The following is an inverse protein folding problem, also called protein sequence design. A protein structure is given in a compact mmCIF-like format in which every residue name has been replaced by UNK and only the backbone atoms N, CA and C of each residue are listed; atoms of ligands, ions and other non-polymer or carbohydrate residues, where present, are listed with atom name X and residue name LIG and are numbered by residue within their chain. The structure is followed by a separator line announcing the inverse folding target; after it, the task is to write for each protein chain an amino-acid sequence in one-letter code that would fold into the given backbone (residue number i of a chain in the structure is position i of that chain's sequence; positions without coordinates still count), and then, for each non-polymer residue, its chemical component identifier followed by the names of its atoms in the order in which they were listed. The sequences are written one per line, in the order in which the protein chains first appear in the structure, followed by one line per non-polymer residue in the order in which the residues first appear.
data_IF_928547309060
#
_entry.id   IF_928547309060
#
_cell.length_a   1.000
_cell.length_b   1.000
_cell.length_c   1.000
_cell.angle_alpha   90.00
_cell.angle_beta   90.00
_cell.angle_gamma   90.00
#
_symmetry.space_group_name_H-M   'P 1'
#
loop_
_entity.id
_entity.type
_entity.pdbx_description
1 polymer ?
#
# COMPACT_ATOMS: atom_id res chain seq x y z
N UNK A 1 -3.44 19.71 16.46
CA UNK A 1 -3.68 19.00 15.48
C UNK A 1 -2.81 18.99 14.28
N UNK A 2 -1.99 17.90 14.26
CA UNK A 2 -1.17 17.02 13.40
C UNK A 2 -2.07 16.67 12.51
N UNK A 3 -1.82 16.93 11.17
CA UNK A 3 -2.06 17.09 9.73
C UNK A 3 -3.62 17.68 9.60
N UNK A 4 -3.02 19.22 8.97
CA UNK A 4 -4.26 19.88 8.13
C UNK A 4 -3.56 19.47 6.67
N UNK A 5 -4.87 19.84 5.45
CA UNK A 5 -4.30 19.30 4.39
C UNK A 5 -2.94 19.74 3.81
N UNK A 6 -2.38 20.94 4.69
CA UNK A 6 -1.03 21.24 4.26
C UNK A 6 -0.14 20.74 4.45
N UNK A 7 -0.18 19.55 5.51
CA UNK A 7 1.11 18.19 5.53
C UNK A 7 0.74 17.43 4.48
N UNK A 8 -0.52 16.96 4.13
CA UNK A 8 -0.94 16.00 3.13
C UNK A 8 -0.03 16.80 1.91
N UNK A 9 -0.40 17.28 1.21
CA UNK A 9 0.24 18.67 0.37
C UNK A 9 1.52 18.43 0.31
N UNK A 10 2.20 18.92 1.73
CA UNK A 10 3.77 18.93 1.68
C UNK A 10 4.02 17.69 1.28
N UNK A 11 3.77 16.30 1.78
CA UNK A 11 4.70 14.86 1.55
C UNK A 11 3.92 14.61 0.31
N UNK A 12 2.96 14.91 -0.07
CA UNK A 12 2.43 14.24 -1.77
C UNK A 12 4.40 15.07 -2.41
N UNK A 13 3.66 16.37 -2.73
CA UNK A 13 5.01 16.87 -3.75
C UNK A 13 6.08 16.64 -2.96
N UNK A 14 6.63 16.40 -1.76
CA UNK A 14 7.82 16.13 -1.15
C UNK A 14 8.48 14.59 -2.48
N UNK A 15 7.18 13.93 -1.86
CA UNK A 15 6.95 12.33 -2.77
C UNK A 15 7.40 12.63 -4.23
N UNK A 16 6.15 13.38 -4.90
CA UNK A 16 6.11 13.74 -6.39
C UNK A 16 7.79 14.13 -7.25
N UNK A 17 8.35 15.39 -6.19
CA UNK A 17 9.49 15.71 -6.63
C UNK A 17 10.74 14.64 -6.72
N UNK A 18 11.13 14.19 -5.08
CA UNK A 18 12.08 12.78 -5.28
C UNK A 18 12.66 12.11 -6.42
N UNK A 19 11.47 11.82 -7.17
CA UNK A 19 11.64 10.78 -8.60
C UNK A 19 13.16 11.40 -9.18
N UNK A 20 13.54 13.42 -9.20
CA UNK A 20 14.56 13.54 -10.11
C UNK A 20 16.06 13.64 -9.26
N UNK A 21 16.76 13.17 -9.74
CA UNK A 21 18.29 13.38 -8.85
C UNK A 21 18.41 14.96 -8.12
N UNK A 22 18.57 15.08 -9.40
CA UNK A 22 18.64 16.89 -8.61
C UNK A 22 17.87 17.57 -7.87
N UNK A 23 16.62 17.00 -7.86
CA UNK A 23 14.89 17.74 -6.93
C UNK A 23 15.46 16.97 -5.77
N UNK A 24 16.06 16.16 -5.20
CA UNK A 24 16.08 15.19 -4.55
C UNK A 24 16.69 15.56 -3.41
N UNK A 25 18.04 16.57 -3.88
CA UNK A 25 18.54 17.30 -2.62
C UNK A 25 17.80 18.62 -2.47
N UNK A 26 16.71 19.19 -2.67
CA UNK A 26 15.89 20.38 -2.68
C UNK A 26 14.81 19.80 -1.56
N UNK A 27 14.64 18.57 -1.97
CA UNK A 27 13.28 17.75 -1.31
C UNK A 27 13.83 17.47 0.10
N UNK A 28 15.37 17.33 0.44
CA UNK A 28 15.94 16.84 1.56
C UNK A 28 15.73 18.27 2.47
N UNK A 29 16.54 19.26 1.95
CA UNK A 29 16.58 20.54 2.66
C UNK A 29 14.78 21.10 2.92
N UNK A 30 14.32 20.74 1.94
CA UNK A 30 12.69 21.41 2.35
C UNK A 30 12.07 20.29 3.83
N UNK A 31 12.22 19.31 3.44
CA UNK A 31 11.90 17.88 4.71
C UNK A 31 13.07 18.43 5.80
N UNK A 32 14.23 18.74 6.15
CA UNK A 32 14.66 19.49 6.86
C UNK A 32 13.93 20.71 8.13
N UNK A 33 13.78 21.47 6.71
CA UNK A 33 12.74 23.03 6.82
C UNK A 33 12.22 22.93 7.76
N UNK A 34 10.89 21.47 7.30
CA UNK A 34 9.76 21.64 7.50
C UNK A 34 9.94 20.37 8.96
N UNK A 35 10.71 19.57 9.36
CA UNK A 35 11.19 19.25 10.12
C UNK A 35 11.14 19.93 11.50
N UNK A 36 11.93 20.96 11.21
CA UNK A 36 12.93 21.75 12.49
C UNK A 36 11.33 23.02 12.95
N UNK A 37 10.72 23.47 11.90
CA UNK A 37 9.95 24.36 11.99
C UNK A 37 8.82 23.43 12.48
N UNK A 38 8.39 22.18 12.12
CA UNK A 38 7.07 21.37 12.87
C UNK A 38 7.03 21.48 14.82
N UNK A 39 8.76 20.80 14.73
CA UNK A 39 9.04 19.83 15.98
C UNK A 39 10.04 20.46 17.06
N UNK A 40 10.46 21.88 16.28
CA UNK A 40 12.22 23.10 16.80
C UNK A 40 13.51 21.56 16.41
N UNK A 41 12.92 20.64 15.45
CA UNK A 41 14.32 19.65 15.25
C UNK A 41 14.36 18.39 16.25
N UNK A 42 13.52 18.27 16.82
CA UNK A 42 12.99 17.34 18.32
C UNK A 42 12.51 15.87 17.77
N UNK A 43 12.85 14.96 18.44
CA UNK A 43 12.25 13.81 18.19
C UNK A 43 11.86 12.88 18.99
N UNK A 44 11.38 11.59 19.45
CA UNK A 44 11.06 11.07 20.77
C UNK A 44 11.20 9.89 20.47
N UNK A 45 11.66 8.97 21.49
CA UNK A 45 11.80 7.20 20.85
C UNK A 45 11.34 6.53 22.56
N UNK A 46 9.53 6.44 22.37
CA UNK A 46 9.30 5.77 23.53
C UNK A 46 9.89 4.51 23.50
N UNK A 47 10.33 4.30 24.61
CA UNK A 47 10.96 1.86 25.06
C UNK A 47 10.43 1.69 26.31
N UNK A 48 10.51 0.71 26.18
CA UNK A 48 10.00 -0.10 27.66
C UNK A 48 11.79 -1.19 27.74
N UNK A 49 11.81 -1.63 29.39
CA UNK A 49 12.94 -2.23 29.22
C UNK A 49 12.55 -4.17 29.18
N UNK A 50 13.10 -4.30 28.03
CA UNK A 50 12.89 -5.55 27.77
C UNK A 50 13.82 -6.81 27.83
N UNK A 51 13.50 -7.87 27.94
CA UNK A 51 14.66 -9.17 28.68
C UNK A 51 15.82 -9.12 28.42
N UNK A 52 15.76 -8.72 26.67
CA UNK A 52 17.51 -8.94 26.00
C UNK A 52 18.32 -7.92 26.09
N UNK A 53 17.58 -6.70 26.59
CA UNK A 53 18.26 -5.32 26.68
C UNK A 53 18.47 -4.86 25.08
N UNK A 54 17.77 -5.09 24.12
CA UNK A 54 17.76 -4.72 23.28
C UNK A 54 18.03 -2.78 22.92
N UNK A 55 16.54 -2.87 23.91
CA UNK A 55 16.45 -0.83 24.18
C UNK A 55 17.36 0.04 25.00
N UNK A 56 18.29 -0.79 25.87
CA UNK A 56 19.50 -0.40 26.27
C UNK A 56 20.31 -0.38 25.54
N UNK A 57 20.56 -1.26 24.14
CA UNK A 57 21.85 -1.33 24.15
C UNK A 57 21.47 -0.34 22.37
N UNK A 58 20.62 -0.44 22.48
CA UNK A 58 19.56 1.50 21.25
C UNK A 58 20.34 2.20 21.90
N UNK A 59 20.29 2.66 22.83
CA UNK A 59 20.58 3.62 23.27
C UNK A 59 21.71 3.92 23.62
N UNK A 60 22.90 2.93 23.97
CA UNK A 60 24.10 3.00 24.39
C UNK A 60 24.68 2.91 23.16
N UNK A 61 24.34 2.55 21.68
CA UNK A 61 25.12 2.65 20.79
C UNK A 61 24.73 3.44 19.69
N UNK A 62 24.03 4.33 20.06
CA UNK A 62 23.01 5.60 19.74
C UNK A 62 22.50 4.87 18.36
N UNK A 63 21.50 4.16 18.16
CA UNK A 63 20.86 3.38 17.04
C UNK A 63 19.40 3.25 17.23
N UNK A 64 18.68 3.31 16.14
CA UNK A 64 17.12 2.71 16.11
C UNK A 64 17.32 1.70 14.67
N UNK A 65 16.48 0.56 16.03
CA UNK A 65 16.08 -0.49 15.43
C UNK A 65 14.55 -0.08 14.25
N UNK A 66 14.79 -0.38 13.19
CA UNK A 66 13.87 -0.58 11.79
C UNK A 66 13.36 -1.87 11.74
N UNK A 67 12.16 -1.35 11.99
CA UNK A 67 11.11 -2.99 12.14
C UNK A 67 10.68 -2.99 10.33
N UNK A 68 9.96 -4.74 10.24
CA UNK A 68 9.85 -4.65 8.46
C UNK A 68 7.94 -4.22 9.05
N UNK A 69 7.27 -4.01 8.53
CA UNK A 69 5.89 -3.28 8.65
C UNK A 69 4.78 -4.47 9.13
N UNK A 70 5.26 -5.88 8.92
CA UNK A 70 4.51 -6.78 9.73
C UNK A 70 4.84 -6.81 10.85
N UNK A 71 5.59 -6.13 11.65
CA UNK A 71 5.89 -6.34 13.12
C UNK A 71 5.24 -5.05 13.90
N UNK A 72 4.20 -4.53 13.07
CA UNK A 72 3.41 -3.40 13.58
C UNK A 72 2.60 -3.74 14.22
N UNK A 73 2.07 -2.83 15.89
CA UNK A 73 0.82 -3.41 16.14
C UNK A 73 -0.56 -3.35 15.95
N UNK A 74 -0.65 -2.23 14.95
CA UNK A 74 -2.37 -2.14 14.00
C UNK A 74 -1.56 -3.03 12.54
N UNK A 75 -2.44 -3.70 12.48
CA UNK A 75 -2.29 -4.59 11.14
C UNK A 75 -3.38 -3.80 9.97
N UNK A 76 -3.56 -2.34 10.03
CA UNK A 76 -4.14 -1.71 8.76
C UNK A 76 -2.47 -0.26 8.96
N UNK A 77 -1.45 -0.79 9.47
CA UNK A 77 -0.76 0.33 9.55
C UNK A 77 0.37 -0.24 7.82
N UNK A 78 1.08 1.06 7.50
CA UNK A 78 1.51 0.78 6.01
C UNK A 78 0.81 -0.74 5.37
N UNK A 79 -0.35 -0.86 5.18
CA UNK A 79 -0.85 -1.80 4.17
C UNK A 79 -1.64 -1.03 2.88
N UNK A 80 -1.13 -1.55 1.82
CA UNK A 80 -1.92 -0.92 0.64
C UNK A 80 -3.43 -1.45 0.17
N UNK A 81 -4.08 -0.98 0.05
CA UNK A 81 -5.33 -1.93 -0.83
C UNK A 81 -5.21 -1.82 -2.31
N UNK A 82 -5.90 -2.53 -2.83
CA UNK A 82 -6.08 -2.46 -4.87
C UNK A 82 -6.96 -1.33 -5.02
N UNK A 83 -7.26 -0.71 -5.88
CA UNK A 83 -8.28 -0.31 -6.47
C UNK A 83 -8.84 -0.82 -7.53
N UNK A 84 -9.39 -1.80 -7.07
CA UNK A 84 -10.14 -2.75 -7.83
C UNK A 84 -10.87 -2.22 -9.41
N UNK A 85 -11.29 -0.65 -8.99
CA UNK A 85 -12.25 -0.07 -9.69
C UNK A 85 -11.15 0.40 -11.18
N UNK A 86 -10.57 0.59 -10.70
CA UNK A 86 -9.19 0.82 -11.73
C UNK A 86 -9.12 0.23 -12.71
N UNK A 87 -9.39 -1.21 -12.22
CA UNK A 87 -9.07 -2.60 -13.14
C UNK A 87 -10.37 -1.82 -14.16
N UNK A 88 -11.24 -1.84 -14.00
CA UNK A 88 -11.92 -1.38 -15.44
C UNK A 88 -12.07 -0.72 -16.30
N UNK A 89 -11.00 0.55 -15.82
CA UNK A 89 -10.15 1.66 -16.66
C UNK A 89 -9.43 0.84 -17.42
N UNK A 90 -8.95 0.12 -16.89
CA UNK A 90 -7.76 -0.85 -18.12
C UNK A 90 -8.04 -1.60 -18.45
N UNK A 91 -9.61 -2.11 -18.01
CA UNK A 91 -10.24 -3.11 -18.83
C UNK A 91 -10.69 -2.94 -20.13
N UNK A 92 -11.38 -1.52 -20.03
CA UNK A 92 -11.83 -0.19 -21.04
C UNK A 92 -11.14 0.42 -21.86
N UNK A 93 -9.69 0.17 -21.40
CA UNK A 93 -8.50 0.74 -22.03
C UNK A 93 -7.58 -0.61 -22.81
N UNK A 94 -8.19 -2.02 -23.20
CA UNK A 94 -7.61 -2.77 -23.64
C UNK A 94 -7.50 -2.90 -24.77
N UNK A 95 -6.88 -3.24 -26.30
CA UNK A 95 -6.45 -3.17 -27.07
C UNK A 95 -7.38 -5.25 -27.16
N UNK A 96 -8.60 -4.96 -27.80
CA UNK A 96 -9.06 -6.12 -28.00
C UNK A 96 -9.14 -6.38 -29.10
N UNK A 97 -8.27 -6.34 -30.17
CA UNK A 97 -7.64 -7.46 -31.56
C UNK A 97 -6.94 -7.99 -31.03
N UNK A 98 -5.86 -7.61 -29.42
CA UNK A 98 -4.52 -8.38 -29.31
C UNK A 98 -5.24 -9.50 -28.50
N UNK A 99 -6.36 -9.30 -27.37
CA UNK A 99 -6.23 -10.45 -26.81
C UNK A 99 -7.37 -10.89 -27.72
N UNK A 100 -8.42 -10.79 -28.82
CA UNK A 100 -8.98 -11.61 -29.56
C UNK A 100 -7.75 -12.56 -30.26
N UNK A 101 -6.42 -11.83 -30.84
CA UNK A 101 -5.78 -12.59 -31.57
C UNK A 101 -5.24 -13.50 -30.81
N UNK A 102 -4.22 -13.21 -29.42
CA UNK A 102 -3.80 -14.07 -28.91
C UNK A 102 -4.93 -14.96 -27.86
N UNK A 103 -5.96 -15.08 -28.04
CA UNK A 103 -7.28 -16.25 -27.68
C UNK A 103 -7.43 -16.94 -29.25
N UNK A 104 -7.35 -16.29 -29.86
CA UNK A 104 -7.68 -17.36 -31.21
C UNK A 104 -6.75 -18.34 -31.26
N UNK A 105 -5.20 -17.51 -31.00
CA UNK A 105 -3.87 -18.18 -31.11
C UNK A 105 -4.12 -19.06 -29.89
N UNK A 106 -4.50 -19.15 -28.89
CA UNK A 106 -4.44 -20.31 -28.15
C UNK A 106 -5.86 -21.17 -28.43
N UNK A 107 -7.05 -20.85 -28.73
CA UNK A 107 -8.36 -21.63 -29.28
C UNK A 107 -7.28 -22.85 -30.36
N UNK A 108 -6.53 -22.02 -31.32
CA UNK A 108 -5.88 -22.94 -32.01
C UNK A 108 -5.04 -24.03 -31.27
N UNK A 109 -4.52 -23.84 -30.91
CA UNK A 109 -3.09 -24.88 -30.37
C UNK A 109 -3.79 -25.93 -29.47
N UNK A 110 -5.14 -25.15 -28.82
CA UNK A 110 -5.79 -26.49 -27.74
C UNK A 110 -6.60 -26.74 -28.78
N UNK A 111 -7.64 -26.95 -29.88
CA UNK A 111 -7.83 -27.75 -30.77
C UNK A 111 -7.10 -28.46 -31.70
N UNK A 112 -5.50 -28.26 -31.53
CA UNK A 112 -4.83 -29.25 -32.68
C UNK A 112 -3.70 -29.59 -31.97
N UNK A 113 -3.74 -29.54 -30.36
CA UNK A 113 -2.67 -30.03 -30.33
C UNK A 113 -1.57 -29.62 -30.33
N UNK A 114 -1.05 -28.30 -30.68
CA UNK A 114 0.04 -27.38 -30.66
C UNK A 114 0.97 -27.26 -28.94
N UNK A 115 2.35 -27.25 -28.82
CA UNK A 115 2.83 -27.28 -28.07
C UNK A 115 2.82 -25.40 -27.22
N UNK A 116 2.73 -25.31 -26.31
CA UNK A 116 2.79 -24.04 -25.67
C UNK A 116 3.87 -23.21 -25.89
N UNK A 117 5.46 -24.52 -26.02
CA UNK A 117 6.49 -23.54 -26.90
C UNK A 117 6.34 -22.55 -28.01
N UNK A 118 5.10 -23.00 -28.97
CA UNK A 118 5.10 -22.43 -29.98
C UNK A 118 4.88 -20.98 -29.47
N UNK A 119 4.20 -20.84 -28.72
CA UNK A 119 3.87 -19.12 -28.32
C UNK A 119 4.94 -17.67 -27.81
N UNK A 120 5.32 -16.93 -27.72
CA UNK A 120 6.15 -16.17 -27.08
C UNK A 120 6.07 -16.38 -25.22
N UNK A 121 7.54 -16.07 -25.20
CA UNK A 121 7.83 -16.52 -23.52
C UNK A 121 6.33 -16.04 -22.70
N UNK A 122 6.69 -14.27 -23.18
CA UNK A 122 5.71 -13.27 -22.65
C UNK A 122 4.45 -14.05 -22.12
N UNK A 123 3.74 -14.90 -23.37
CA UNK A 123 2.32 -14.70 -24.16
C UNK A 123 2.19 -16.44 -23.05
N UNK A 124 3.47 -17.29 -22.53
CA UNK A 124 2.80 -18.42 -21.85
C UNK A 124 2.30 -18.69 -20.49
N UNK A 125 3.06 -17.84 -20.03
CA UNK A 125 1.85 -17.35 -18.58
C UNK A 125 0.50 -17.41 -18.59
N UNK A 126 0.35 -16.31 -19.59
CA UNK A 126 -1.46 -16.33 -19.50
C UNK A 126 -1.89 -17.53 -20.45
N UNK A 127 -1.13 -18.17 -21.50
CA UNK A 127 -1.36 -19.46 -21.95
C UNK A 127 -1.97 -20.34 -21.19
N UNK A 128 -0.54 -20.66 -19.89
CA UNK A 128 -0.76 -21.74 -18.75
C UNK A 128 -1.87 -21.55 -17.82
N UNK A 129 -2.55 -20.25 -17.78
CA UNK A 129 -3.16 -19.82 -17.09
C UNK A 129 -4.62 -20.28 -17.23
N UNK A 130 -4.99 -19.66 -18.66
CA UNK A 130 -6.01 -20.42 -19.64
C UNK A 130 -6.20 -21.99 -19.53
N UNK A 131 -5.22 -22.27 -20.19
CA UNK A 131 -5.19 -23.84 -20.10
C UNK A 131 -5.93 -24.96 -18.88
N UNK A 132 -5.65 -23.90 -17.64
CA UNK A 132 -5.91 -24.73 -16.06
C UNK A 132 -7.41 -23.49 -15.85
N UNK A 133 -8.02 -23.20 -16.72
CA UNK A 133 -9.15 -22.85 -15.80
C UNK A 133 -10.04 -23.26 -16.68
N UNK A 134 -10.96 -24.14 -16.16
CA UNK A 134 -12.18 -24.72 -16.03
C UNK A 134 -13.03 -24.01 -16.95
N UNK A 135 -13.58 -22.49 -17.27
CA UNK A 135 -14.60 -22.08 -17.35
C UNK A 135 -14.05 -21.62 -18.99
N UNK A 136 -12.70 -21.40 -19.19
CA UNK A 136 -12.21 -21.50 -20.47
C UNK A 136 -12.38 -22.63 -21.43
N UNK A 137 -11.81 -23.71 -20.95
CA UNK A 137 -11.76 -25.29 -21.02
C UNK A 137 -13.31 -25.57 -21.68
N UNK A 138 -14.96 -25.10 -20.77
CA UNK A 138 -15.79 -25.75 -21.46
C UNK A 138 -16.10 -24.56 -22.62
N UNK A 139 -15.69 -23.61 -22.23
CA UNK A 139 -15.95 -22.16 -23.44
C UNK A 139 -15.43 -23.02 -24.84
N UNK A 140 -14.23 -23.41 -24.61
CA UNK A 140 -13.56 -24.05 -25.95
C UNK A 140 -13.84 -25.14 -25.97
N UNK A 141 -14.77 -26.30 -25.60
CA UNK A 141 -15.74 -27.20 -25.87
C UNK A 141 -16.84 -26.70 -26.42
N UNK A 142 -17.57 -25.53 -26.45
CA UNK A 142 -18.93 -25.18 -26.62
C UNK A 142 -18.74 -24.57 -28.23
N UNK A 143 -16.66 -23.96 -28.23
CA UNK A 143 -16.91 -23.10 -29.83
C UNK A 143 -16.46 -24.03 -30.46
N UNK A 144 -16.04 -25.56 -30.48
CA UNK A 144 -15.26 -26.43 -31.14
C UNK A 144 -16.52 -27.02 -32.93
N UNK A 145 -17.53 -26.29 -32.27
CA UNK A 145 -19.05 -26.47 -33.36
C UNK A 145 -19.25 -25.58 -34.31
N UNK A 146 -18.46 -23.96 -33.48
CA UNK A 146 -18.96 -22.58 -34.13
C UNK A 146 -18.00 -22.50 -35.81
N UNK A 147 -18.88 -22.22 -36.99
CA UNK A 147 -17.97 -22.11 -37.61
C UNK A 147 -18.29 -20.80 -38.22
N UNK A 148 -18.36 -19.44 -37.42
CA UNK A 148 -17.97 -18.48 -38.18
C UNK A 148 -18.06 -17.61 -36.16
N UNK A 149 -17.58 -16.53 -36.66
CA UNK A 149 -17.05 -15.25 -35.75
C UNK A 149 -18.40 -15.23 -34.86
N UNK A 150 -19.34 -14.93 -35.02
CA UNK A 150 -20.20 -14.32 -34.53
C UNK A 150 -21.05 -15.40 -33.93
N UNK A 151 -20.80 -16.93 -34.06
CA UNK A 151 -21.34 -17.69 -33.37
C UNK A 151 -20.35 -18.02 -31.80
N UNK A 152 -19.36 -17.95 -32.41
CA UNK A 152 -17.87 -18.23 -31.38
C UNK A 152 -18.27 -16.98 -30.13
N UNK A 153 -18.10 -15.69 -30.54
CA UNK A 153 -18.63 -14.44 -29.90
C UNK A 153 -20.13 -14.19 -28.95
N UNK A 154 -21.11 -15.14 -29.78
CA UNK A 154 -21.99 -15.74 -29.27
C UNK A 154 -21.86 -16.68 -27.92
N UNK A 155 -21.62 -17.44 -28.37
CA UNK A 155 -21.11 -18.44 -27.47
C UNK A 155 -20.29 -18.15 -25.76
N UNK A 156 -19.41 -16.72 -26.10
CA UNK A 156 -18.52 -15.81 -25.13
C UNK A 156 -19.53 -15.36 -24.52
N UNK A 157 -20.39 -14.42 -25.10
CA UNK A 157 -21.19 -14.01 -24.46
C UNK A 157 -21.98 -14.94 -23.48
N UNK A 158 -22.61 -16.18 -23.90
CA UNK A 158 -22.74 -17.32 -23.07
C UNK A 158 -22.08 -17.94 -21.96
N UNK A 159 -20.75 -17.30 -22.43
CA UNK A 159 -20.09 -18.41 -20.81
C UNK A 159 -19.39 -16.55 -20.70
N UNK A 160 -20.16 -15.55 -19.80
CA UNK A 160 -19.31 -14.58 -18.92
C UNK A 160 -18.60 -15.14 -18.18
N UNK A 161 -18.72 -16.60 -17.36
CA UNK A 161 -17.08 -16.99 -16.46
C UNK A 161 -15.98 -16.97 -17.50
N UNK A 162 -16.35 -17.29 -18.57
CA UNK A 162 -14.81 -17.62 -19.59
C UNK A 162 -14.35 -15.99 -19.88
N UNK A 163 -15.40 -14.91 -20.39
CA UNK A 163 -14.50 -13.94 -20.39
C UNK A 163 -14.13 -13.00 -18.98
N UNK A 164 -14.14 -13.10 -18.21
CA UNK A 164 -13.50 -12.96 -16.79
C UNK A 164 -12.28 -13.66 -16.65
N UNK A 165 -12.36 -14.90 -16.66
CA UNK A 165 -10.90 -15.28 -16.80
C UNK A 165 -10.34 -15.76 -17.92
N UNK A 166 -10.42 -15.16 -19.37
CA UNK A 166 -9.66 -13.90 -20.24
C UNK A 166 -9.18 -13.30 -19.62
N UNK A 167 -10.02 -12.42 -19.34
CA UNK A 167 -9.55 -10.72 -18.68
C UNK A 167 -8.32 -10.74 -17.74
N UNK A 168 -8.82 -11.90 -16.55
CA UNK A 168 -7.73 -12.21 -15.03
C UNK A 168 -6.36 -12.92 -16.16
N UNK A 169 -6.13 -13.43 -16.81
CA UNK A 169 -5.15 -13.92 -17.21
C UNK A 169 -4.53 -12.87 -18.00
N UNK A 170 -4.89 -12.00 -18.79
CA UNK A 170 -4.57 -11.22 -19.77
C UNK A 170 -3.82 -10.23 -19.18
N UNK A 171 -4.43 -9.65 -17.81
CA UNK A 171 -3.89 -8.77 -17.37
C UNK A 171 -3.16 -9.35 -16.26
N UNK A 172 -2.90 -10.71 -16.23
CA UNK A 172 -1.53 -11.13 -15.32
C UNK A 172 -0.37 -11.19 -15.93
N UNK A 173 -0.04 -10.70 -17.56
CA UNK A 173 1.06 -10.49 -18.35
C UNK A 173 1.29 -8.84 -18.11
N UNK A 174 2.46 -8.72 -17.71
CA UNK A 174 2.84 -7.30 -17.34
C UNK A 174 3.91 -6.90 -18.95
N UNK A 175 3.59 -7.51 -19.95
CA UNK A 175 4.17 -6.96 -21.24
C UNK A 175 2.32 -7.11 -21.93
N UNK A 176 2.09 -7.55 -21.86
CA UNK A 176 0.43 -7.15 -22.56
C UNK A 176 -0.03 -5.88 -22.22
N UNK A 177 -0.09 -5.99 -20.66
CA UNK A 177 -0.26 -4.21 -20.38
C UNK A 177 0.34 -2.69 -21.16
N UNK A 178 1.57 -3.16 -21.70
CA UNK A 178 2.20 -2.28 -22.39
C UNK A 178 2.12 -2.00 -23.51
N UNK A 179 1.40 -3.13 -23.84
CA UNK A 179 1.27 -3.27 -25.57
C UNK A 179 -0.70 -2.58 -26.20
N UNK A 180 -1.04 -2.27 -25.34
CA UNK A 180 -2.83 -2.47 -25.57
C UNK A 180 -3.02 -1.42 -25.15
N UNK A 181 -3.19 -0.93 -26.21
CA UNK A 181 -4.29 0.81 -27.12
C UNK A 181 -5.26 0.17 -27.67
N UNK A 182 -6.47 0.19 -26.65
CA UNK A 182 -7.85 -0.57 -26.79
C UNK A 182 -9.12 0.05 -27.86
N UNK A 183 -9.30 -0.42 -28.47
CA UNK A 183 -10.57 0.28 -29.22
C UNK A 183 -12.07 0.23 -27.71
N UNK A 184 -12.18 1.33 -27.23
CA UNK A 184 -13.08 1.53 -26.21
C UNK A 184 -14.37 1.12 -26.27
N UNK A 185 -15.05 0.88 -27.84
CA UNK A 185 -16.74 0.56 -27.81
C UNK A 185 -16.54 -0.57 -28.03
N UNK A 186 -15.71 -1.58 -27.82
CA UNK A 186 -16.04 -3.16 -28.19
C UNK A 186 -16.27 -3.68 -26.58
N UNK A 187 -15.78 -3.50 -25.55
CA UNK A 187 -15.80 -3.66 -23.76
C UNK A 187 -17.10 -3.01 -23.42
N UNK A 188 -17.04 -1.63 -24.05
CA UNK A 188 -18.71 -1.12 -23.36
C UNK A 188 -19.82 -2.15 -24.32
N UNK A 189 -19.54 -2.29 -25.39
CA UNK A 189 -20.47 -3.33 -25.88
C UNK A 189 -20.90 -4.75 -25.71
N UNK A 190 -19.90 -5.39 -25.25
CA UNK A 190 -19.57 -7.05 -24.62
C UNK A 190 -20.14 -6.44 -23.50
N UNK A 191 -19.52 -5.30 -22.16
CA UNK A 191 -20.07 -4.88 -21.02
C UNK A 191 -21.28 -5.07 -21.13
N UNK A 192 -22.14 -3.45 -22.08
CA UNK A 192 -23.13 -3.27 -21.96
C UNK A 192 -24.32 -4.26 -22.75
N UNK A 193 -23.55 -5.14 -23.32
CA UNK A 193 -24.89 -6.55 -23.66
C UNK A 193 -24.64 -7.43 -22.63
N UNK A 194 -23.80 -7.57 -22.09
CA UNK A 194 -24.08 -8.56 -20.39
C UNK A 194 -24.70 -7.70 -19.41
N UNK A 195 -24.85 -6.19 -19.34
CA UNK A 195 -25.14 -5.36 -18.43
C UNK A 195 -26.75 -5.67 -18.65
N UNK A 196 -27.49 -4.94 -20.47
CA UNK A 196 -28.45 -4.86 -20.46
C UNK A 196 -29.70 -6.31 -20.74
N UNK A 197 -29.26 -7.25 -20.67
CA UNK A 197 -30.01 -8.21 -20.25
C UNK A 197 -30.45 -8.32 -18.83
N UNK A 198 -30.08 -7.53 -18.25
CA UNK A 198 -30.58 -6.84 -16.75
C UNK A 198 -30.88 -5.78 -16.27
N UNK A 199 -30.80 -4.89 -17.30
CA UNK A 199 -31.62 -3.40 -17.03
C UNK A 199 -31.06 -2.32 -16.51
N UNK A 200 -29.80 -1.85 -17.52
CA UNK A 200 -28.49 -1.21 -17.26
C UNK A 200 -29.02 -0.47 -18.30
N UNK A 201 -29.96 0.87 -18.49
CA UNK A 201 -29.96 1.77 -19.76
C UNK A 201 -28.44 2.55 -20.29
N UNK A 202 -28.16 2.12 -21.36
CA UNK A 202 -26.76 2.67 -21.60
C UNK A 202 -26.94 3.37 -23.42
N UNK A 203 -28.12 4.38 -22.91
CA UNK A 203 -28.32 5.01 -24.15
C UNK A 203 -27.26 6.10 -24.60
N UNK A 204 -26.55 6.41 -24.37
CA UNK A 204 -25.41 7.17 -24.69
C UNK A 204 -24.00 7.03 -25.65
N UNK A 205 -23.88 6.97 -27.13
CA UNK A 205 -22.37 6.97 -27.26
C UNK A 205 -21.59 7.81 -27.17
N UNK A 206 -21.75 8.51 -26.28
CA UNK A 206 -20.60 9.67 -25.62
C UNK A 206 -20.06 9.66 -23.86
N UNK A 207 -19.03 9.06 -23.91
CA UNK A 207 -18.62 9.11 -22.76
C UNK A 207 -18.78 8.64 -21.36
N UNK A 208 -19.43 7.97 -21.10
CA UNK A 208 -19.65 7.32 -20.03
C UNK A 208 -18.60 6.69 -19.11
N UNK A 209 -17.94 7.18 -18.41
CA UNK A 209 -17.06 6.98 -17.14
C UNK A 209 -17.92 5.63 -16.40
N UNK A 210 -17.13 4.92 -16.13
CA UNK A 210 -17.80 3.63 -15.01
C UNK A 210 -18.17 4.16 -13.90
N UNK A 211 -17.29 5.43 -12.99
CA UNK A 211 -17.64 6.04 -12.23
C UNK A 211 -19.71 6.24 -12.23
N UNK A 212 -20.14 6.66 -13.52
CA UNK A 212 -20.92 7.34 -14.11
C UNK A 212 -22.62 5.43 -13.79
N UNK A 213 -21.57 4.96 -14.33
CA UNK A 213 -22.19 3.69 -14.57
C UNK A 213 -22.51 3.40 -12.74
N UNK A 214 -21.36 3.35 -12.22
CA UNK A 214 -21.47 2.48 -10.83
C UNK A 214 -22.60 3.55 -9.93
N UNK A 215 -22.51 4.86 -10.09
CA UNK A 215 -23.28 5.90 -9.22
C UNK A 215 -24.69 5.53 -9.91
N UNK A 216 -25.26 5.35 -11.29
CA UNK A 216 -26.46 4.96 -11.85
C UNK A 216 -26.77 3.97 -11.08
N UNK A 217 -26.04 2.95 -10.89
CA UNK A 217 -26.27 1.22 -10.16
C UNK A 217 -26.54 1.28 -8.76
N UNK A 218 -26.41 2.86 -7.67
CA UNK A 218 -26.47 2.68 -6.66
C UNK A 218 -25.03 2.20 -6.00
N UNK A 219 -24.08 2.20 -6.74
CA UNK A 219 -23.28 2.47 -6.02
C UNK A 219 -21.86 3.66 -6.19
N UNK A 220 -21.77 3.81 -4.74
CA UNK A 220 -20.64 4.97 -3.45
C UNK A 220 -20.03 4.86 -4.58
N UNK A 221 -18.45 5.95 -4.35
CA UNK A 221 -17.54 6.02 -4.11
C UNK A 221 -16.75 5.27 -3.10
N UNK A 222 -17.58 4.97 -1.56
CA UNK A 222 -17.52 4.68 -0.67
C UNK A 222 -17.77 3.10 -0.21
N UNK A 223 -18.17 2.33 -1.75
CA UNK A 223 -18.52 0.89 -1.74
C UNK A 223 -17.36 0.34 -0.98
N UNK A 224 -17.00 -1.06 -0.43
CA UNK A 224 -16.43 -1.66 -0.36
C UNK A 224 -15.76 -2.42 -1.51
N UNK A 225 -14.56 -2.25 -2.21
CA UNK A 225 -14.25 -3.28 -3.06
C UNK A 225 -15.00 -5.05 -2.98
N UNK A 226 -14.73 -5.61 -1.94
CA UNK A 226 -15.50 -6.51 -2.07
C UNK A 226 -17.01 -6.72 -2.42
N UNK A 227 -17.60 -5.92 -1.61
CA UNK A 227 -18.92 -5.59 -1.93
C UNK A 227 -18.99 -5.34 -3.30
N UNK A 228 -18.22 -4.62 -3.93
CA UNK A 228 -18.41 -3.96 -5.16
C UNK A 228 -18.43 -6.09 -6.43
N UNK A 229 -17.13 -5.84 -6.42
CA UNK A 229 -17.39 -6.98 -6.58
C UNK A 229 -18.23 -8.38 -6.33
N UNK A 230 -18.88 -8.28 -5.52
CA UNK A 230 -19.77 -9.06 -5.27
C UNK A 230 -21.22 -8.68 -6.16
N UNK A 231 -21.46 -7.46 -5.87
CA UNK A 231 -22.70 -6.66 -6.68
C UNK A 231 -22.26 -6.97 -8.41
N UNK A 232 -21.02 -6.93 -8.73
CA UNK A 232 -20.52 -6.64 -10.04
C UNK A 232 -21.63 -8.24 -10.55
N UNK A 233 -20.76 -9.70 -10.11
CA UNK A 233 -20.72 -10.73 -10.15
C UNK A 233 -22.51 -10.94 -10.13
N UNK A 234 -22.92 -10.69 -9.00
CA UNK A 234 -24.58 -11.16 -8.46
C UNK A 234 -25.12 -10.48 -9.78
N UNK A 235 -25.19 -9.12 -10.55
CA UNK A 235 -25.35 -8.82 -11.92
C UNK A 235 -25.29 -9.57 -13.03
N UNK A 236 -23.91 -10.01 -13.17
CA UNK A 236 -22.99 -10.97 -14.78
C UNK A 236 -23.78 -12.01 -14.39
N UNK A 237 -23.81 -12.60 -13.45
CA UNK A 237 -24.17 -13.90 -13.25
C UNK A 237 -25.13 -14.32 -12.12
N UNK A 238 -26.40 -14.65 -11.95
CA UNK A 238 -27.41 -14.45 -10.76
C UNK A 238 -27.43 -15.77 -10.25
N UNK A 239 -27.00 -16.88 -10.92
CA UNK A 239 -27.00 -18.03 -10.88
C UNK A 239 -26.12 -18.96 -10.63
N UNK A 240 -24.66 -18.30 -10.90
CA UNK A 240 -23.34 -18.70 -10.19
C UNK A 240 -22.62 -17.89 -9.49
N UNK A 241 -22.91 -18.24 -7.79
CA UNK A 241 -22.13 -17.78 -7.29
C UNK A 241 -19.96 -18.14 -7.22
N UNK A 242 -19.99 -18.63 -8.09
CA UNK A 242 -18.23 -19.63 -8.13
C UNK A 242 -17.35 -18.23 -8.74
N UNK A 243 -18.42 -17.36 -9.42
CA UNK A 243 -17.59 -16.45 -10.55
C UNK A 243 -16.97 -14.95 -8.97
N UNK A 244 -18.26 -14.65 -8.35
CA UNK A 244 -17.26 -13.94 -7.41
C UNK A 244 -16.27 -14.11 -6.13
N UNK A 245 -16.67 -15.13 -5.86
CA UNK A 245 -15.18 -15.78 -5.07
C UNK A 245 -14.30 -16.22 -5.96
N UNK A 246 -13.86 -16.67 -7.15
CA UNK A 246 -12.58 -16.60 -7.92
C UNK A 246 -12.29 -15.25 -8.28
N UNK A 247 -13.43 -13.92 -8.43
CA UNK A 247 -12.76 -12.91 -8.10
C UNK A 247 -12.17 -12.15 -6.97
N UNK A 248 -12.83 -12.52 -6.12
CA UNK A 248 -12.78 -11.77 -4.76
C UNK A 248 -11.56 -13.04 -4.28
N UNK A 249 -11.36 -14.42 -4.53
CA UNK A 249 -10.05 -14.90 -4.18
C UNK A 249 -8.82 -13.88 -4.77
N UNK A 250 -8.72 -13.77 -5.98
CA UNK A 250 -7.60 -13.38 -6.92
C UNK A 250 -7.35 -11.87 -6.20
N UNK A 251 -8.54 -10.96 -6.11
CA UNK A 251 -8.19 -10.05 -5.41
C UNK A 251 -7.12 -9.65 -3.85
N UNK A 252 -8.20 -10.75 -3.34
CA UNK A 252 -7.29 -11.14 -1.90
C UNK A 252 -5.53 -11.21 -2.23
N UNK A 253 -5.82 -12.44 -3.38
CA UNK A 253 -3.82 -12.81 -3.47
C UNK A 253 -3.17 -11.65 -3.82
N UNK A 254 -3.83 -10.89 -5.18
CA UNK A 254 -2.88 -9.89 -5.32
C UNK A 254 -2.48 -8.38 -4.03
N UNK A 255 -3.77 -8.42 -3.35
CA UNK A 255 -3.38 -7.34 -2.68
C UNK A 255 -2.19 -8.06 -1.24
N UNK A 256 -2.55 -9.37 -1.00
CA UNK A 256 -1.75 -9.88 -0.14
C UNK A 256 -0.23 -9.32 -0.81
N UNK A 257 -0.01 -10.15 -2.28
CA UNK A 257 1.56 -10.10 -3.07
C UNK A 257 1.93 -8.54 -2.69
N UNK A 258 0.71 -7.63 -3.13
CA UNK A 258 1.67 -6.33 -3.12
C UNK A 258 2.19 -5.45 -1.65
N UNK A 259 1.27 -6.09 -0.79
CA UNK A 259 1.47 -6.09 0.92
C UNK A 259 3.42 -6.83 1.03
N UNK A 260 3.46 -8.13 1.00
CA UNK A 260 4.24 -8.93 1.36
C UNK A 260 5.46 -8.08 0.48
N UNK A 261 5.65 -7.27 -1.09
CA UNK A 261 6.35 -6.90 -1.73
C UNK A 261 6.96 -5.37 -1.12
N UNK A 262 5.59 -4.99 -0.49
CA UNK A 262 6.32 -3.77 0.31
C UNK A 262 6.70 -3.95 1.46
N UNK A 263 6.65 -5.28 2.40
CA UNK A 263 7.34 -5.50 3.77
C UNK A 263 8.64 -5.76 3.54
N UNK A 264 8.87 -6.58 1.79
CA UNK A 264 10.17 -7.03 1.41
C UNK A 264 11.65 -5.78 1.14
N UNK A 265 10.60 -4.72 0.76
CA UNK A 265 11.51 -3.71 0.52
C UNK A 265 12.16 -2.37 1.45
N UNK A 266 11.24 -2.35 2.61
CA UNK A 266 11.64 -1.27 3.80
C UNK A 266 11.84 -1.59 4.86
N UNK A 267 12.06 -1.66 5.75
CA UNK A 267 12.38 -1.52 7.55
C UNK A 267 11.64 -0.01 7.81
N UNK A 268 10.96 -0.12 8.73
CA UNK A 268 10.72 1.45 9.49
C UNK A 268 11.15 1.53 10.83
N UNK A 269 11.50 2.76 11.30
CA UNK A 269 11.99 2.97 12.70
C UNK A 269 10.61 4.28 13.03
N UNK A 270 9.96 4.11 14.04
CA UNK A 270 9.22 5.24 14.36
C UNK A 270 9.79 6.07 15.01
N UNK A 271 9.29 6.90 15.52
CA UNK A 271 9.94 8.53 16.27
C UNK A 271 8.39 9.27 16.82
N UNK A 272 7.82 10.07 17.64
CA UNK A 272 7.33 10.73 18.27
C UNK A 272 7.48 11.80 17.96
N UNK A 273 6.52 12.76 18.03
CA UNK A 273 6.34 14.01 17.90
C UNK A 273 6.68 15.23 19.36
N UNK A 274 5.96 14.08 20.27
CA UNK A 274 5.83 14.61 21.55
C UNK A 274 6.38 13.80 22.80
N UNK A 275 7.19 13.92 24.04
CA UNK A 275 7.98 13.28 25.57
C UNK A 275 6.53 12.95 26.38
N UNK A 276 5.35 14.30 25.99
CA UNK A 276 4.39 14.44 27.20
C UNK A 276 2.96 13.39 26.83
N UNK A 277 2.77 12.94 25.98
CA UNK A 277 1.52 12.41 25.46
C UNK A 277 1.83 11.06 26.53
N UNK A 278 0.48 11.04 27.35
CA UNK A 278 0.02 10.22 28.20
C UNK A 278 0.06 8.73 27.32
N UNK A 279 -0.50 8.74 26.43
CA UNK A 279 -0.99 7.36 25.37
C UNK A 279 0.30 7.11 25.45
N UNK A 280 1.58 7.29 24.76
CA UNK A 280 2.32 7.12 24.62
C UNK A 280 3.03 6.21 25.86
N UNK A 281 3.54 6.98 26.64
CA UNK A 281 3.99 6.83 27.86
C UNK A 281 3.14 5.24 28.13
N UNK A 282 1.69 4.82 28.14
CA UNK A 282 1.03 3.99 28.28
C UNK A 282 1.37 2.73 27.50
N UNK A 283 1.37 2.82 26.17
CA UNK A 283 1.44 1.84 24.57
C UNK A 283 2.69 1.89 24.76
N UNK A 284 4.19 2.80 25.01
CA UNK A 284 5.07 2.23 24.29
C UNK A 284 6.38 2.22 25.50
N UNK A 285 6.00 2.61 26.99
CA UNK A 285 6.92 2.57 27.68
C UNK A 285 6.21 1.89 28.90
N UNK A 286 6.14 0.67 28.84
CA UNK A 286 5.51 -0.33 29.58
C UNK A 286 4.09 0.66 30.97
N UNK A 287 3.90 1.13 30.32
CA UNK A 287 2.46 1.81 31.67
C UNK A 287 3.52 2.80 32.48
N UNK A 288 4.21 3.58 31.77
CA UNK A 288 5.22 4.76 32.33
C UNK A 288 6.43 3.67 33.21
N UNK A 289 6.24 3.26 33.16
CA UNK A 289 7.50 2.15 33.65
C UNK A 289 8.94 2.50 32.76
N UNK A 290 8.78 2.66 31.52
CA UNK A 290 9.88 2.64 30.44
C UNK A 290 10.72 3.88 30.54
N UNK A 291 10.96 4.55 29.40
CA UNK A 291 12.05 5.84 29.44
C UNK A 291 11.53 5.90 28.18
N UNK A 292 12.09 7.22 27.30
CA UNK A 292 11.77 7.79 26.31
C UNK A 292 13.34 8.79 25.85
N UNK A 293 13.61 8.73 25.15
CA UNK A 293 15.21 9.03 24.31
C UNK A 293 14.71 10.47 23.09
N UNK A 294 15.57 11.51 23.57
CA UNK A 294 15.22 12.87 22.84
C UNK A 294 16.17 12.97 21.78
N UNK A 295 16.03 13.14 20.54
CA UNK A 295 17.20 13.41 19.32
C UNK A 295 16.65 14.53 18.95
N UNK A 296 18.02 15.07 18.75
CA UNK A 296 18.39 16.75 17.88
C UNK A 296 18.82 16.57 16.67
N UNK A 297 17.52 16.45 15.42
CA UNK A 297 17.46 16.65 14.76
C UNK A 297 18.19 18.17 13.74
N UNK A 298 17.84 19.43 14.56
CA UNK A 298 18.12 20.19 14.04
C UNK A 298 20.10 20.88 14.03
N UNK A 299 20.56 19.94 14.66
CA UNK A 299 22.58 19.66 14.66
C UNK A 299 22.71 18.75 12.87
N UNK A 300 21.74 17.72 12.49
CA UNK A 300 22.68 17.07 11.74
C UNK A 300 22.81 17.51 10.68
N UNK A 301 23.85 16.88 10.28
CA UNK A 301 24.31 17.39 9.19
C UNK A 301 24.70 15.78 7.82
N UNK A 302 23.73 14.72 8.43
CA UNK A 302 23.23 13.31 7.52
C UNK A 302 21.72 13.77 7.27
N UNK A 303 21.37 14.14 5.96
CA UNK A 303 20.61 14.40 5.07
C UNK A 303 20.05 13.29 4.52
N UNK A 304 20.20 12.50 4.60
CA UNK A 304 20.23 10.72 3.83
C UNK A 304 19.26 9.95 5.05
N UNK A 305 19.34 10.61 6.39
CA UNK A 305 18.86 10.03 7.65
C UNK A 305 17.41 10.80 8.76
N UNK A 306 17.37 11.65 7.33
CA UNK A 306 15.93 12.87 7.48
C UNK A 306 14.37 11.53 7.94
N UNK A 307 13.90 12.14 9.49
CA UNK A 307 12.54 10.95 9.14
C UNK A 307 11.55 11.85 8.55
N UNK A 308 10.41 11.33 7.92
CA UNK A 308 9.57 11.81 7.45
C UNK A 308 8.27 11.93 8.04
N UNK A 309 6.82 12.59 7.86
CA UNK A 309 6.37 13.01 8.96
C UNK A 309 5.01 12.01 8.40
N UNK A 310 4.41 11.52 9.34
CA UNK A 310 2.81 10.44 9.01
C UNK A 310 1.54 11.41 9.36
N UNK A 311 0.88 11.09 8.02
CA UNK A 311 -0.25 11.81 7.24
C UNK A 311 -1.08 10.72 8.08
N UNK A 312 -2.25 11.49 8.80
CA UNK A 312 -3.47 10.44 9.61
C UNK A 312 -4.73 10.87 8.47
N UNK A 313 -5.07 9.43 8.30
CA UNK A 313 -6.21 9.90 7.37
C UNK A 313 -7.64 8.36 7.69
N UNK A 314 -8.51 8.88 7.31
CA UNK A 314 -9.60 7.32 7.65
C UNK A 314 -9.78 6.78 6.80
N UNK A 315 -9.05 6.87 5.40
CA UNK A 315 -9.12 6.55 4.41
C UNK A 315 -7.65 5.50 4.05
N UNK A 316 -7.60 4.39 3.47
CA UNK A 316 -6.74 3.41 3.05
C UNK A 316 -6.36 3.69 2.27
N UNK A 317 -4.97 4.30 1.68
CA UNK A 317 -4.12 4.47 0.38
C UNK A 317 -4.57 2.78 -0.42
N UNK A 318 -4.82 3.13 -1.66
CA UNK A 318 -4.88 2.08 -2.62
C UNK A 318 -4.20 2.66 -4.03
N UNK A 319 -3.84 0.90 -4.92
CA UNK A 319 -2.76 0.86 -5.63
C UNK A 319 -4.04 1.09 -6.53
N UNK A 320 -4.09 2.06 -7.57
CA UNK A 320 -4.49 1.80 -9.28
C UNK A 320 -3.73 0.71 -9.51
N UNK A 321 -4.98 -0.40 -10.11
CA UNK A 321 -4.65 -1.49 -11.06
C UNK A 321 -3.71 -1.58 -11.71
N UNK A 322 -3.31 -0.23 -12.63
CA UNK A 322 -2.63 0.17 -13.87
C UNK A 322 -1.09 0.06 -13.21
N UNK A 323 -1.12 0.91 -12.26
CA UNK A 323 0.36 0.88 -11.03
C UNK A 323 0.89 -0.38 -10.67
N UNK A 324 -0.30 -1.63 -10.61
CA UNK A 324 0.23 -2.89 -9.96
C UNK A 324 0.86 -3.53 -11.06
N UNK A 325 0.49 -2.93 -11.93
CA UNK A 325 0.53 -4.95 -13.22
C UNK A 325 2.02 -4.45 -14.06
N UNK A 326 2.90 -3.15 -13.79
CA UNK A 326 4.02 -2.61 -14.59
C UNK A 326 4.26 -2.79 -15.78
N UNK A 327 4.46 -1.84 -16.45
CA UNK A 327 4.38 -2.04 -17.77
C UNK A 327 5.50 -1.04 -18.56
N UNK A 328 5.84 0.44 -17.94
CA UNK A 328 6.21 1.79 -18.09
C UNK A 328 7.25 2.53 -16.97
N UNK A 329 7.82 3.13 -17.14
CA UNK A 329 8.80 4.09 -16.13
C UNK A 329 8.16 4.75 -15.59
N UNK A 330 7.04 5.07 -16.11
CA UNK A 330 6.22 6.10 -15.54
C UNK A 330 5.41 5.00 -14.46
N UNK A 331 4.77 4.30 -14.67
CA UNK A 331 3.88 3.07 -13.64
C UNK A 331 4.69 2.65 -12.41
N UNK A 332 6.07 2.75 -13.13
CA UNK A 332 7.07 2.17 -11.77
C UNK A 332 7.02 3.23 -11.04
N UNK A 333 7.25 4.35 -11.47
CA UNK A 333 7.35 5.52 -10.33
C UNK A 333 6.48 5.72 -10.21
N UNK A 334 5.05 5.96 -10.44
CA UNK A 334 3.37 6.01 -9.75
C UNK A 334 3.83 5.28 -8.78
N UNK A 335 4.15 3.57 -8.79
CA UNK A 335 3.89 2.30 -8.09
C UNK A 335 4.79 2.86 -6.69
N UNK A 336 6.22 3.67 -6.57
CA UNK A 336 6.72 3.86 -5.77
C UNK A 336 6.22 4.95 -4.80
N UNK A 337 5.86 5.84 -5.51
CA UNK A 337 5.18 6.75 -5.11
C UNK A 337 3.77 6.65 -4.17
N UNK A 338 2.73 5.48 -4.59
CA UNK A 338 1.77 4.75 -3.78
C UNK A 338 2.28 4.14 -2.67
N UNK A 339 3.38 3.17 -2.80
CA UNK A 339 3.79 2.40 -1.60
C UNK A 339 4.56 3.41 -0.85
N UNK A 340 5.24 4.35 -1.12
CA UNK A 340 6.04 5.49 0.52
C UNK A 340 4.56 6.31 0.83
N UNK A 341 3.79 6.44 -0.24
CA UNK A 341 2.85 7.14 1.05
C UNK A 341 1.79 6.17 2.01
N UNK A 342 2.05 4.97 1.05
CA UNK A 342 0.77 4.17 2.41
C UNK A 342 1.94 3.09 3.46
N UNK A 343 3.61 3.74 3.32
CA UNK A 343 4.39 3.39 4.55
C UNK A 343 4.75 4.77 5.66
N UNK A 344 4.10 6.19 5.05
CA UNK A 344 3.83 7.39 5.10
C UNK A 344 2.48 7.81 6.07
N UNK A 345 1.39 6.71 5.77
CA UNK A 345 0.25 6.92 6.18
C UNK A 345 -0.33 6.33 6.66
N UNK A 346 -1.52 6.46 8.16
CA UNK A 346 -2.06 6.10 9.40
C UNK A 346 -3.17 5.91 9.43
N UNK A 347 -4.11 5.49 10.25
CA UNK A 347 -5.63 5.68 10.81
C UNK A 347 -5.26 6.80 11.64
N UNK A 348 -6.83 7.88 11.36
CA UNK A 348 -7.11 9.32 11.88
C UNK A 348 -6.64 8.95 13.78
N UNK A 349 -7.07 7.77 14.19
CA UNK A 349 -7.39 7.50 15.85
C UNK A 349 -5.99 7.75 16.45
N UNK A 350 -4.85 7.37 15.76
CA UNK A 350 -3.38 6.90 16.05
C UNK A 350 -3.09 8.46 15.95
N UNK A 351 -3.59 9.43 15.22
CA UNK A 351 -2.73 10.98 15.13
C UNK A 351 -2.31 11.74 16.58
N UNK A 352 -2.82 11.32 17.69
CA UNK A 352 -2.17 11.54 18.97
C UNK A 352 -0.52 11.02 18.52
N UNK A 353 0.18 10.39 18.51
CA UNK A 353 1.36 9.55 18.26
C UNK A 353 1.99 10.98 18.09
N UNK A 354 1.90 11.54 16.66
CA UNK A 354 2.30 12.58 16.06
C UNK A 354 3.58 11.81 15.54
N UNK A 355 3.43 10.83 14.60
CA UNK A 355 4.40 10.00 14.50
C UNK A 355 5.44 10.68 13.28
N UNK A 356 6.42 9.84 13.34
CA UNK A 356 7.79 10.62 12.46
C UNK A 356 8.41 9.04 11.82
N UNK A 357 8.70 8.56 11.04
CA UNK A 357 9.53 7.19 10.03
C UNK A 357 10.89 7.76 9.60
N UNK A 358 11.53 7.03 9.92
CA UNK A 358 12.43 6.38 9.09
C UNK A 358 12.60 5.45 8.61
N UNK A 359 12.54 5.48 7.04
CA UNK A 359 12.65 4.24 5.95
C UNK A 359 14.03 3.70 5.40
N UNK A 360 14.01 2.38 5.91
CA UNK A 360 15.56 1.36 5.09
C UNK A 360 15.17 0.37 3.89
N UNK A 361 15.97 0.82 3.43
CA UNK A 361 15.98 -0.54 2.58
C UNK A 361 16.04 -2.06 3.41
N UNK A 362 15.23 -2.73 3.21
CA UNK A 362 15.35 -4.00 3.80
C UNK A 362 16.65 -4.61 4.10
N UNK A 363 17.60 -4.89 3.03
CA UNK A 363 18.52 -5.57 2.81
C UNK A 363 19.71 -4.86 3.41
N UNK A 364 19.53 -3.43 4.31
CA UNK A 364 20.29 -2.69 4.94
C UNK A 364 20.25 -3.37 6.37
N UNK A 365 21.32 -2.75 7.52
CA UNK A 365 21.45 -2.90 8.71
C UNK A 365 20.12 -2.40 9.40
N UNK A 366 19.32 -3.58 9.99
CA UNK A 366 18.38 -2.84 10.49
C UNK A 366 18.13 -1.82 11.87
N UNK A 367 19.22 -1.97 12.46
CA UNK A 367 20.06 -0.46 13.49
C UNK A 367 20.37 0.59 12.97
N UNK A 368 20.13 1.39 12.91
CA UNK A 368 20.48 2.50 12.15
C UNK A 368 21.01 3.60 12.69
N UNK A 369 22.30 4.13 12.66
CA UNK A 369 22.75 4.98 13.44
C UNK A 369 22.14 6.43 13.64
N UNK A 370 21.80 6.65 14.91
CA UNK A 370 21.38 7.96 15.48
C UNK A 370 21.59 9.16 15.90
N UNK A 371 22.04 10.62 15.46
CA UNK A 371 22.24 10.98 15.92
C UNK A 371 22.52 11.03 17.82
N UNK A 372 23.49 11.49 18.61
CA UNK A 372 23.62 11.24 19.78
C UNK A 372 22.55 11.88 20.48
N UNK A 373 21.65 10.98 21.22
CA UNK A 373 20.87 11.36 21.99
C UNK A 373 21.18 12.88 22.96
N UNK A 374 19.76 13.65 23.02
CA UNK A 374 20.34 15.09 23.53
C UNK A 374 19.82 14.96 24.82
N UNK A 375 18.66 13.98 25.18
CA UNK A 375 18.07 13.93 26.46
C UNK A 375 17.41 12.28 26.34
N UNK A 376 17.43 12.01 27.65
CA UNK A 376 16.62 10.98 28.30
C UNK A 376 15.25 10.94 29.52
N UNK A 377 13.86 10.71 29.34
CA UNK A 377 13.35 10.95 29.79
C UNK A 377 13.08 9.49 30.95
N UNK A 378 12.98 9.82 31.78
CA UNK A 378 12.65 8.29 32.84
C UNK A 378 10.93 8.74 32.67
N UNK A 379 10.31 7.03 33.05
CA UNK A 379 9.16 6.56 33.74
C UNK A 379 8.78 7.51 34.76
N UNK A 380 7.27 8.00 35.27
CA UNK A 380 7.17 8.28 36.46
C UNK A 380 6.71 7.10 37.14
N UNK A 381 6.29 5.94 36.72
CA UNK A 381 6.66 4.55 37.29
C UNK A 381 7.87 3.83 37.16
N UNK A 382 8.94 4.07 36.72
CA UNK A 382 10.16 3.03 37.10
C UNK A 382 10.53 2.49 37.93
N UNK A 383 11.22 1.79 37.97
CA UNK A 383 11.40 1.49 39.11
C UNK A 383 13.37 1.51 39.70
N UNK A 384 14.02 1.22 40.60
CA UNK A 384 15.56 1.86 41.15
C UNK A 384 15.99 0.82 40.25
N UNK A 385 15.92 -0.17 40.25
CA UNK A 385 16.93 -1.17 39.62
C UNK A 385 17.15 -0.09 37.89
N UNK A 386 16.28 -0.14 37.31
CA UNK A 386 16.00 0.29 35.59
C UNK A 386 16.37 1.70 35.05
N UNK A 387 16.35 2.75 36.38
CA UNK A 387 16.58 3.97 36.43
C UNK A 387 17.93 3.69 36.79
N UNK A 388 18.86 2.95 37.45
CA UNK A 388 20.21 3.28 37.49
C UNK A 388 20.97 2.55 36.67
N UNK A 389 20.33 1.70 35.58
CA UNK A 389 21.28 1.76 34.95
C UNK A 389 20.86 2.22 33.31
N UNK A 390 19.64 2.77 33.49
CA UNK A 390 19.71 3.81 32.33
C UNK A 390 20.48 5.42 32.75
N UNK A 391 20.74 5.78 33.95
CA UNK A 391 21.71 6.61 34.10
C UNK A 391 22.75 6.76 34.32
N UNK A 392 23.44 5.34 34.44
CA UNK A 392 24.73 4.50 34.14
C UNK A 392 24.96 5.15 32.40
N UNK A 393 24.17 4.31 31.64
CA UNK A 393 24.64 4.35 30.44
C UNK A 393 24.15 5.94 29.89
N UNK A 394 23.14 6.52 30.51
CA UNK A 394 23.28 8.37 29.94
C UNK A 394 24.61 9.11 30.39
N UNK A 395 24.83 8.69 32.01
CA UNK A 395 26.20 9.20 32.17
C UNK A 395 27.30 9.24 31.35
N UNK A 396 27.56 7.55 31.34
CA UNK A 396 28.60 7.16 29.69
C UNK A 396 29.15 8.06 28.50
N UNK A 397 27.65 8.60 28.46
CA UNK A 397 27.53 8.96 27.09
C UNK A 397 27.39 10.76 27.14
N UNK A 398 27.18 11.12 28.21
CA UNK A 398 27.50 12.60 28.47
C UNK A 398 26.07 13.35 28.17
N UNK A 399 24.72 12.14 28.41
CA UNK A 399 23.44 12.86 28.32
C UNK A 399 22.74 13.27 29.54
N UNK A 400 21.95 14.22 28.92
CA UNK A 400 21.14 15.05 30.60
C UNK A 400 19.80 13.53 30.93
N UNK A 401 19.64 13.51 31.88
CA UNK A 401 18.71 12.97 32.05
C UNK A 401 17.25 13.65 33.17
N UNK A 402 15.95 13.11 32.53
CA UNK A 402 14.77 13.87 33.30
C UNK A 402 13.95 12.97 33.81
N UNK A 403 13.00 13.21 35.24
CA UNK A 403 12.49 12.16 35.73
C UNK A 403 11.06 12.92 35.34
N UNK A 404 9.92 11.79 34.51
CA UNK A 404 8.55 12.43 34.54
C UNK A 404 8.16 12.33 35.69
N UNK A 405 7.74 13.36 36.04
CA UNK A 405 6.34 13.81 37.09
C UNK A 405 4.91 13.58 36.43
N UNK A 406 3.76 12.82 37.45
CA UNK A 406 2.33 13.39 37.23
C UNK A 406 2.19 14.58 38.12
N UNK A 407 1.48 15.70 36.97
CA UNK A 407 0.68 16.32 37.86
C UNK A 407 -0.42 15.88 38.82
N UNK A 408 -0.30 16.90 40.06
CA UNK A 408 -1.46 16.33 40.91
C UNK A 408 -2.96 17.10 40.40
N UNK A 409 -2.85 18.72 39.72
CA UNK A 409 -4.12 18.87 39.35
C UNK A 409 -4.49 18.93 37.80
N UNK A 410 -3.74 17.86 37.42
CA UNK A 410 -4.19 17.92 35.87
C UNK A 410 -3.76 16.86 35.66
N UNK A 411 -4.63 16.09 34.20
CA UNK A 411 -4.37 14.84 33.42
C UNK A 411 -2.89 15.31 32.49
N UNK A 412 -1.87 15.55 33.09
CA UNK A 412 -0.37 16.25 32.34
C UNK A 412 0.76 15.46 33.34
N UNK A 413 1.90 15.56 32.45
CA UNK A 413 3.29 15.01 32.72
C UNK A 413 3.93 16.30 32.45
N UNK A 414 4.85 16.68 33.05
CA UNK A 414 5.89 17.40 33.33
C UNK A 414 7.35 16.50 33.67
N UNK A 415 8.88 16.80 33.03
CA UNK A 415 10.10 16.52 33.30
C UNK A 415 10.72 17.13 34.31
N UNK A 416 11.25 16.93 35.43
CA UNK A 416 12.56 17.47 36.59
C UNK A 416 13.84 16.93 36.05
N UNK A 417 14.63 17.76 35.97
CA UNK A 417 16.21 17.15 36.24
C UNK A 417 16.80 16.17 37.20
N UNK A 418 17.24 15.17 36.73
CA UNK A 418 17.88 14.22 37.98
C UNK A 418 19.16 14.60 38.63
#
# INVERSE_FOLDING_TARGET
MFCNQSDYEFLHNLIQTASNADEGKTSQKELFSYLVNKTGGKLYKYRFFDENGYSLSNLENCTLYCAPPSAFNDPFDCKIGLDFRSLFEVLCGLELDKIEKMFADFLLVYNKERLLESFPREEQNVIRYWLNSKAIIDFVKATKKCTSETEVNNALISNGNAIVEILIGATSNPSLSSAMDISRDMISHAMAKILSDGSIDITSNEGVSFSDIAKRNGISDDTDEIAFIRLLSDKLQPEKHDTAVKLEEYYKTLEQQLNERLESLFLVGCLAGDYKNRLMWSHYADGHKGFCIEYDFSKTTDLDLLPFPVIYTDKRIKMPWKAAIHSSKEETIETAKTMMTALLTKDAEWSYEQEWRILVQHDNDPNVKMPKPSCVYIGSMCNKENRQQLCTIANSLSIPVKQMKIDRGEYALHAEDL
#
